data_IF_313891242199
#
_entry.id   IF_313891242199
#
_cell.length_a   1.000
_cell.length_b   1.000
_cell.length_c   1.000
_cell.angle_alpha   90.00
_cell.angle_beta   90.00
_cell.angle_gamma   90.00
#
_symmetry.space_group_name_H-M   'P 1'
#
loop_
_entity.id
_entity.type
_entity.pdbx_description
1 polymer ?
#
# COMPACT_ATOMS: atom_id res chain seq x y z
N UNK A 1 28.17 -4.31 -1.88
CA UNK A 1 26.63 -3.79 -1.88
C UNK A 1 26.64 -3.87 -0.51
N UNK A 2 26.21 -2.27 -0.07
CA UNK A 2 25.40 -1.80 1.05
C UNK A 2 24.08 -2.84 1.42
N UNK A 3 23.78 -3.40 2.21
CA UNK A 3 22.86 -3.98 2.67
C UNK A 3 22.30 -2.51 3.32
N UNK A 4 21.16 -2.41 2.62
CA UNK A 4 20.68 -0.84 3.01
C UNK A 4 19.81 -1.21 4.48
N UNK A 5 20.04 -1.27 5.11
CA UNK A 5 19.39 -1.20 6.48
C UNK A 5 17.73 -1.36 6.49
N UNK A 6 16.90 -1.89 6.05
CA UNK A 6 15.25 -2.10 5.22
C UNK A 6 14.51 -1.97 6.48
N UNK A 7 15.41 -1.92 8.21
CA UNK A 7 14.59 -1.96 9.15
C UNK A 7 14.60 -0.75 10.15
N UNK A 8 14.40 0.04 9.29
CA UNK A 8 13.64 1.21 10.21
C UNK A 8 12.68 0.81 11.06
N UNK A 9 12.55 0.77 12.63
CA UNK A 9 11.37 0.54 13.06
C UNK A 9 10.35 1.68 13.13
N UNK A 10 8.86 1.44 13.48
CA UNK A 10 8.42 2.40 13.01
C UNK A 10 8.01 3.33 14.60
N UNK A 11 7.62 4.17 14.62
CA UNK A 11 7.37 5.37 15.66
C UNK A 11 5.99 4.77 16.63
N UNK A 12 6.19 4.27 17.47
CA UNK A 12 4.81 4.57 18.29
C UNK A 12 3.75 5.02 18.17
N UNK A 13 3.71 6.38 17.09
CA UNK A 13 2.49 6.58 16.86
C UNK A 13 2.14 6.13 15.55
N UNK A 14 3.20 5.77 14.71
CA UNK A 14 3.51 5.29 13.65
C UNK A 14 2.66 4.21 13.84
N UNK A 15 2.86 2.70 14.12
CA UNK A 15 2.40 1.95 14.96
C UNK A 15 1.09 1.41 15.15
N UNK A 16 0.70 2.44 16.27
CA UNK A 16 -0.54 3.00 16.53
C UNK A 16 -1.94 3.23 15.37
N UNK A 17 -1.23 4.38 14.61
CA UNK A 17 -1.87 4.94 14.03
C UNK A 17 -2.44 3.79 12.45
N UNK A 18 -0.95 3.33 11.82
CA UNK A 18 -1.42 1.99 10.94
C UNK A 18 -2.55 0.82 11.50
N UNK A 19 -1.76 0.45 12.92
CA UNK A 19 -2.59 -0.16 13.63
C UNK A 19 -4.33 -0.72 13.48
N UNK A 20 -4.12 0.56 14.41
CA UNK A 20 -5.97 0.87 13.98
C UNK A 20 -6.80 1.30 13.02
N UNK A 21 -5.71 1.95 11.89
CA UNK A 21 -6.59 1.93 10.37
C UNK A 21 -6.56 0.44 9.78
N UNK A 22 -5.48 -0.75 10.13
CA UNK A 22 -5.92 -1.96 9.91
C UNK A 22 -7.29 -2.20 10.23
N UNK A 23 -7.07 -2.25 11.58
CA UNK A 23 -8.18 -2.90 12.43
C UNK A 23 -9.69 -2.44 12.10
N UNK A 24 -10.28 -1.22 12.21
CA UNK A 24 -10.94 -0.67 11.76
C UNK A 24 -11.56 -0.74 10.17
N UNK A 25 -10.88 -1.77 9.66
CA UNK A 25 -10.86 -1.66 8.04
C UNK A 25 -11.31 -3.12 7.91
N UNK A 26 -10.90 -3.87 9.07
CA UNK A 26 -10.57 -5.54 9.18
C UNK A 26 -12.16 -6.25 9.05
N UNK A 27 -12.89 -6.25 9.58
CA UNK A 27 -14.23 -6.68 10.07
C UNK A 27 -15.23 -7.32 8.68
N UNK A 28 -15.29 -6.72 7.74
CA UNK A 28 -15.62 -6.57 6.56
C UNK A 28 -14.74 -6.50 5.00
N UNK A 29 -13.42 -5.79 5.13
CA UNK A 29 -12.48 -5.87 3.52
C UNK A 29 -11.39 -6.91 3.69
N UNK A 30 -11.84 -7.51 4.47
CA UNK A 30 -10.59 -9.10 4.33
C UNK A 30 -9.12 -8.43 4.30
N UNK A 31 -8.65 -8.32 4.92
CA UNK A 31 -6.84 -7.19 4.80
C UNK A 31 -6.11 -8.90 4.47
N UNK A 32 -5.73 -8.65 3.22
CA UNK A 32 -4.61 -9.75 2.60
C UNK A 32 -3.27 -9.29 2.98
N UNK A 33 -2.47 -9.57 3.67
CA UNK A 33 -0.88 -9.21 4.30
C UNK A 33 -0.13 -10.67 3.65
N UNK A 34 0.78 -10.32 2.53
CA UNK A 34 1.41 -11.74 2.01
C UNK A 34 3.25 -11.22 2.80
N UNK A 35 3.30 -12.34 3.47
CA UNK A 35 5.14 -12.24 3.48
C UNK A 35 5.82 -13.48 2.55
N UNK A 36 6.84 -13.54 1.97
CA UNK A 36 7.39 -13.98 1.34
C UNK A 36 7.54 -15.75 1.46
N UNK A 37 6.30 -16.00 2.24
CA UNK A 37 6.27 -17.73 2.57
C UNK A 37 4.90 -17.98 2.35
N UNK A 38 4.38 -17.76 1.23
CA UNK A 38 2.56 -18.15 0.76
C UNK A 38 1.50 -18.51 1.92
N UNK A 39 1.97 -17.79 3.14
CA UNK A 39 0.81 -17.85 4.10
C UNK A 39 0.21 -16.50 3.89
N UNK A 40 -0.58 -16.68 3.23
CA UNK A 40 -2.30 -15.57 3.38
C UNK A 40 -2.78 -15.57 4.61
N UNK A 41 -1.97 -14.52 5.65
CA UNK A 41 -2.93 -14.07 6.69
C UNK A 41 -4.40 -13.21 6.65
N UNK A 42 -5.34 -13.95 6.60
CA UNK A 42 -6.49 -13.13 6.68
C UNK A 42 -6.41 -12.48 7.91
N UNK A 43 -7.08 -11.19 8.36
CA UNK A 43 -7.17 -10.57 10.16
C UNK A 43 -7.87 -11.31 10.23
N UNK A 44 -7.97 -12.67 10.45
CA UNK A 44 -9.25 -14.11 10.99
C UNK A 44 -8.77 -14.12 12.60
N UNK A 45 -7.16 -12.96 13.06
CA UNK A 45 -7.22 -13.66 14.60
C UNK A 45 -7.71 -11.85 15.28
N UNK A 46 -8.58 -11.92 16.11
CA UNK A 46 -8.71 -10.88 17.40
C UNK A 46 -7.74 -10.33 17.36
N UNK A 47 -8.21 -8.98 17.46
CA UNK A 47 -6.75 -8.04 18.04
C UNK A 47 -6.17 -7.92 19.42
N UNK A 48 -7.71 -8.81 19.99
CA UNK A 48 -6.70 -9.11 21.78
C UNK A 48 -5.64 -9.60 21.59
N UNK A 49 -5.66 -10.82 20.71
CA UNK A 49 -5.00 -11.99 20.58
C UNK A 49 -3.65 -11.98 20.23
N UNK A 50 -3.21 -10.98 19.43
CA UNK A 50 -2.00 -10.36 19.15
C UNK A 50 -0.97 -10.13 19.71
N UNK A 51 -0.23 -9.98 20.32
CA UNK A 51 0.72 -9.54 20.56
C UNK A 51 1.38 -8.23 20.19
N UNK A 52 1.37 -7.43 20.15
CA UNK A 52 1.85 -5.47 19.44
C UNK A 52 3.51 -6.22 19.07
N UNK A 53 3.81 -6.48 19.90
CA UNK A 53 5.57 -6.49 18.81
C UNK A 53 5.40 -7.60 17.69
N UNK A 54 5.04 -8.71 17.96
CA UNK A 54 4.57 -9.35 16.62
C UNK A 54 3.75 -9.00 15.63
N UNK A 55 3.18 -8.23 15.89
CA UNK A 55 2.52 -7.17 14.88
C UNK A 55 3.28 -6.46 13.86
N UNK A 56 4.31 -5.68 15.26
CA UNK A 56 5.20 -4.62 14.63
C UNK A 56 6.30 -4.91 13.58
N UNK A 57 7.04 -6.41 14.46
CA UNK A 57 7.61 -7.15 13.32
C UNK A 57 6.90 -7.47 12.02
N UNK A 58 5.68 -8.11 12.18
CA UNK A 58 5.35 -8.80 10.87
C UNK A 58 4.98 -7.45 9.91
N UNK A 59 4.38 -6.38 10.35
CA UNK A 59 4.69 -5.20 9.56
C UNK A 59 5.79 -4.78 8.43
N UNK A 60 6.72 -4.73 9.56
CA UNK A 60 8.47 -4.59 8.85
C UNK A 60 8.91 -5.61 7.77
N UNK A 61 8.14 -7.05 7.91
CA UNK A 61 8.40 -8.20 7.07
C UNK A 61 7.77 -8.38 5.91
N UNK A 62 6.63 -7.50 6.12
CA UNK A 62 5.49 -7.24 4.96
C UNK A 62 6.35 -7.14 3.70
N UNK A 63 5.99 -7.47 2.83
CA UNK A 63 6.64 -7.44 1.91
C UNK A 63 4.96 -6.92 -0.11
N UNK A 64 4.06 -7.42 0.66
CA UNK A 64 2.70 -7.35 -0.01
C UNK A 64 1.91 -6.97 1.06
N UNK A 65 0.89 -5.28 0.30
CA UNK A 65 -0.44 -4.79 1.35
C UNK A 65 -0.96 -5.28 0.08
N UNK A 66 -2.46 -5.89 0.48
CA UNK A 66 -3.27 -6.09 -0.26
C UNK A 66 -5.05 -5.97 0.52
N UNK A 67 -5.58 -5.57 -0.56
CA UNK A 67 -6.73 -5.17 0.11
C UNK A 67 -8.07 -6.52 -0.56
N UNK A 68 -8.90 -6.83 0.30
CA UNK A 68 -9.69 -7.58 -0.59
C UNK A 68 -10.66 -6.54 -1.09
N UNK A 69 -10.72 -7.08 -2.53
CA UNK A 69 -11.67 -6.64 -3.94
C UNK A 69 -12.61 -6.82 -4.07
N UNK A 70 -13.54 -7.37 -3.13
CA UNK A 70 -14.97 -7.31 -2.33
C UNK A 70 -15.28 -7.11 -1.36
N UNK A 71 -14.24 -6.03 -0.85
CA UNK A 71 -15.25 -5.15 0.44
C UNK A 71 -16.38 -4.55 0.09
N UNK A 72 -17.51 -5.07 1.19
CA UNK A 72 -18.38 -3.82 0.26
C UNK A 72 -18.56 -2.56 0.82
N UNK A 73 -17.88 -1.87 2.20
CA UNK A 73 -17.61 -0.71 2.39
C UNK A 73 -17.12 -0.23 2.00
N UNK A 74 -15.83 -0.49 0.94
CA UNK A 74 -14.98 0.12 0.07
C UNK A 74 -14.09 1.18 1.25
N UNK A 75 -12.48 1.06 0.71
CA UNK A 75 -11.96 1.95 1.52
C UNK A 75 -11.71 3.13 0.86
N UNK A 76 -11.81 4.52 1.48
CA UNK A 76 -11.76 5.62 1.24
C UNK A 76 -10.14 6.30 0.80
N UNK A 77 -9.56 5.80 2.12
CA UNK A 77 -8.27 6.67 1.88
C UNK A 77 -7.36 4.90 2.41
N UNK A 78 -5.73 5.06 1.63
CA UNK A 78 -5.14 4.37 2.47
C UNK A 78 -4.21 5.21 3.34
N UNK A 79 -3.80 4.31 4.43
CA UNK A 79 -2.90 5.25 5.66
C UNK A 79 -1.94 6.00 5.63
N UNK A 80 -1.61 6.96 5.50
CA UNK A 80 0.09 7.46 5.00
C UNK A 80 0.75 6.38 5.78
N UNK A 81 0.68 6.21 6.97
CA UNK A 81 1.65 5.94 7.68
C UNK A 81 2.22 4.49 6.50
N UNK A 82 1.52 3.85 5.61
CA UNK A 82 2.53 2.41 4.67
C UNK A 82 3.21 3.14 4.40
N UNK A 83 3.94 3.99 3.78
CA UNK A 83 4.55 5.37 3.45
C UNK A 83 6.50 4.58 4.44
N UNK A 84 5.89 4.68 5.80
CA UNK A 84 7.09 4.04 6.71
C UNK A 84 7.37 2.36 6.56
N UNK A 85 6.67 1.52 5.98
CA UNK A 85 6.63 0.11 5.50
C UNK A 85 7.55 -0.21 4.34
N UNK A 86 9.28 0.40 4.74
CA UNK A 86 10.41 0.58 3.54
C UNK A 86 10.97 -0.60 2.98
N UNK A 87 10.14 -1.96 3.31
CA UNK A 87 10.00 -3.16 3.16
C UNK A 87 9.16 -3.81 2.01
N UNK A 88 8.26 -3.05 1.70
CA UNK A 88 7.22 -2.92 0.90
C UNK A 88 7.78 -2.98 -0.82
N UNK A 89 6.86 -4.00 -1.36
CA UNK A 89 7.08 -4.12 -3.13
C UNK A 89 6.17 -4.15 -3.99
N UNK A 90 4.66 -4.66 -3.00
CA UNK A 90 3.52 -4.13 -3.95
C UNK A 90 2.45 -3.46 -2.64
N UNK A 91 2.12 -2.87 -3.25
CA UNK A 91 0.54 -2.57 -2.83
C UNK A 91 -0.57 -2.71 -3.72
N UNK A 92 -1.89 -3.71 -3.36
CA UNK A 92 -2.96 -3.69 -4.42
C UNK A 92 -3.89 -3.55 -3.83
N UNK A 93 -4.91 -2.66 -4.10
CA UNK A 93 -5.93 -2.08 -3.56
C UNK A 93 -7.15 -1.74 -4.47
N UNK A 94 -7.46 -2.83 -5.22
CA UNK A 94 -8.61 -2.74 -6.42
C UNK A 94 -10.31 -2.84 -5.49
N UNK A 95 -10.65 -2.06 -6.71
CA UNK A 95 -12.39 -2.14 -6.50
C UNK A 95 -12.79 -1.94 -4.97
N UNK A 96 -11.75 -0.67 -5.02
CA UNK A 96 -11.59 0.05 -3.45
C UNK A 96 -13.26 1.42 -3.80
N UNK A 97 -12.75 2.34 -3.20
CA UNK A 97 -13.54 4.05 -2.95
C UNK A 97 -12.34 5.03 -2.64
N UNK A 98 -11.04 4.74 -3.06
CA UNK A 98 -9.95 5.64 -3.17
C UNK A 98 -10.50 6.65 -3.73
N UNK A 99 -9.71 7.75 -3.00
CA UNK A 99 -10.06 9.39 -3.83
C UNK A 99 -8.66 9.45 -3.91
N UNK A 100 -7.54 9.19 -3.25
CA UNK A 100 -6.44 9.93 -3.18
C UNK A 100 -5.08 9.18 -2.79
N UNK A 101 -3.91 9.37 -3.38
CA UNK A 101 -3.03 8.14 -3.32
C UNK A 101 -2.17 8.99 -2.40
N UNK A 102 -1.92 9.01 -0.59
CA UNK A 102 -0.87 9.49 0.23
C UNK A 102 0.46 9.46 -0.74
N UNK A 103 0.82 10.99 -0.67
CA UNK A 103 2.39 10.83 -0.94
C UNK A 103 3.60 10.73 -0.03
N UNK A 104 2.97 10.14 0.75
CA UNK A 104 3.91 9.06 1.75
C UNK A 104 4.60 7.51 1.05
N UNK A 105 3.53 7.65 0.23
CA UNK A 105 3.69 5.88 -0.26
C UNK A 105 4.76 6.14 -1.20
N UNK A 106 4.70 7.39 -1.64
CA UNK A 106 6.03 7.84 -2.68
C UNK A 106 7.67 7.72 -2.30
N UNK A 107 7.42 7.45 -1.00
CA UNK A 107 8.74 7.35 0.01
C UNK A 107 9.05 5.72 0.26
N UNK A 108 8.25 4.67 -0.58
CA UNK A 108 8.61 3.66 -0.38
C UNK A 108 9.83 3.40 -1.67
N UNK A 109 11.04 3.63 -1.72
CA UNK A 109 11.50 3.19 -2.73
C UNK A 109 11.81 1.91 -3.47
N UNK A 110 11.37 0.82 -2.65
CA UNK A 110 11.48 -0.50 -2.79
C UNK A 110 10.29 -0.99 -3.36
N UNK A 111 9.73 -0.12 -4.07
CA UNK A 111 8.30 -0.43 -4.30
C UNK A 111 7.92 -0.94 -5.79
N UNK A 112 7.47 -2.14 -6.19
CA UNK A 112 7.52 -2.41 -7.60
C UNK A 112 6.58 -2.61 -8.43
N UNK A 113 4.92 -2.70 -7.52
CA UNK A 113 3.69 -2.90 -8.09
C UNK A 113 2.94 -1.86 -7.33
N UNK A 114 2.03 -1.03 -7.56
CA UNK A 114 1.12 -0.07 -7.30
C UNK A 114 -0.24 -0.07 -7.99
N UNK A 115 -0.84 -1.17 -7.87
CA UNK A 115 -2.16 -1.52 -8.31
C UNK A 115 -3.59 -0.84 -7.48
N UNK A 116 -4.10 0.16 -8.15
CA UNK A 116 -5.19 0.96 -7.65
C UNK A 116 -6.04 1.30 -8.92
N UNK A 117 -6.51 0.17 -9.33
CA UNK A 117 -7.12 -0.55 -10.83
C UNK A 117 -8.67 0.07 -9.86
N UNK A 118 -9.79 0.63 -10.90
CA UNK A 118 -11.12 0.50 -10.13
C UNK A 118 -11.23 1.31 -8.90
N UNK A 119 -11.33 2.38 -8.75
CA UNK A 119 -11.02 3.16 -7.60
C UNK A 119 -11.81 4.82 -8.19
N UNK A 120 -11.20 6.11 -7.00
CA UNK A 120 -12.05 7.29 -7.41
C UNK A 120 -11.31 8.29 -7.70
N UNK A 121 -9.74 7.76 -7.59
CA UNK A 121 -8.68 8.38 -7.88
C UNK A 121 -8.96 9.68 -9.09
N UNK A 122 -8.54 11.08 -8.83
CA UNK A 122 -8.95 12.22 -9.12
C UNK A 122 -7.56 12.76 -9.90
N UNK A 123 -6.51 12.38 -8.75
CA UNK A 123 -4.78 13.11 -8.96
C UNK A 123 -3.91 11.72 -9.10
N UNK A 124 -2.88 12.28 -9.50
CA UNK A 124 -1.72 11.35 -9.24
C UNK A 124 -0.83 12.48 -8.25
N UNK A 125 -0.13 12.34 -7.24
CA UNK A 125 1.36 13.07 -6.42
C UNK A 125 2.04 13.06 -7.60
N UNK A 126 3.02 14.23 -7.45
CA UNK A 126 3.55 14.45 -8.22
C UNK A 126 4.87 14.34 -7.57
N UNK A 127 5.02 13.21 -6.42
CA UNK A 127 5.70 12.41 -5.90
C UNK A 127 5.97 11.21 -6.30
N UNK A 128 4.96 11.13 -6.90
CA UNK A 128 4.87 8.91 -7.70
C UNK A 128 6.25 8.39 -8.60
N UNK A 129 6.83 9.88 -9.31
CA UNK A 129 8.14 10.01 -9.86
C UNK A 129 9.37 9.65 -8.79
N UNK A 130 9.55 9.59 -7.62
CA UNK A 130 10.37 9.09 -6.78
C UNK A 130 10.32 7.67 -6.24
N UNK A 131 9.42 6.97 -6.70
CA UNK A 131 9.02 5.98 -6.69
C UNK A 131 10.00 4.78 -7.67
N UNK A 132 12.15 4.89 -7.39
CA UNK A 132 12.60 4.20 -8.49
C UNK A 132 12.49 3.03 -8.97
N UNK A 133 12.06 2.18 -8.27
CA UNK A 133 12.25 0.79 -8.51
C UNK A 133 10.30 0.28 -8.80
N UNK A 134 9.51 1.43 -8.94
CA UNK A 134 7.89 1.17 -10.08
C UNK A 134 8.10 0.53 -10.83
N UNK A 135 7.61 -0.66 -11.53
CA UNK A 135 7.60 -1.48 -12.59
C UNK A 135 6.07 -1.48 -13.51
N UNK A 136 5.05 -2.09 -12.61
CA UNK A 136 3.76 -1.19 -12.82
C UNK A 136 2.73 -0.84 -12.47
N UNK A 137 2.35 0.08 -12.84
CA UNK A 137 1.43 1.07 -12.16
C UNK A 137 -0.41 0.81 -13.11
N UNK A 138 -1.15 0.18 -12.41
CA UNK A 138 -2.58 -0.22 -12.64
C UNK A 138 -3.29 1.06 -11.85
N UNK A 139 -3.84 2.20 -12.69
CA UNK A 139 -4.87 3.07 -12.43
C UNK A 139 -6.06 2.98 -13.42
N UNK A 140 -6.17 2.47 -14.39
CA UNK A 140 -7.64 2.04 -14.99
C UNK A 140 -8.99 2.48 -14.29
N UNK A 141 -9.57 2.08 -14.41
CA UNK A 141 -11.12 2.59 -14.32
C UNK A 141 -11.30 3.59 -12.80
N UNK A 142 -10.68 4.71 -13.13
CA UNK A 142 -10.64 5.92 -12.09
C UNK A 142 -11.04 7.19 -13.10
N UNK A 143 -11.09 8.44 -12.03
CA UNK A 143 -11.54 9.57 -12.90
C UNK A 143 -9.90 10.42 -12.57
N UNK A 144 -9.18 10.20 -13.22
CA UNK A 144 -7.71 11.04 -13.61
C UNK A 144 -7.81 11.88 -14.42
N UNK A 145 -7.94 13.09 -14.35
CA UNK A 145 -7.83 14.21 -15.40
C UNK A 145 -6.48 14.43 -16.16
N UNK A 146 -5.41 14.12 -14.74
CA UNK A 146 -4.16 14.69 -15.50
C UNK A 146 -3.00 13.94 -15.05
N UNK A 147 -1.95 13.89 -16.33
CA UNK A 147 -0.88 12.83 -15.42
C UNK A 147 -0.03 14.06 -14.97
N UNK A 148 0.77 13.85 -13.88
CA UNK A 148 2.16 14.94 -13.23
C UNK A 148 3.19 14.32 -14.34
N UNK A 149 3.95 15.67 -14.49
CA UNK A 149 5.27 15.57 -15.38
C UNK A 149 6.11 14.36 -15.26
N UNK A 150 6.07 14.10 -14.20
CA UNK A 150 6.97 12.79 -13.73
C UNK A 150 6.87 11.69 -13.97
N UNK A 151 5.23 11.11 -14.17
CA UNK A 151 5.22 10.36 -15.03
C UNK A 151 5.27 10.04 -16.44
N UNK A 152 4.74 11.18 -17.18
CA UNK A 152 5.55 11.52 -18.96
C UNK A 152 7.13 11.71 -18.87
N UNK A 153 7.98 11.80 -17.66
CA UNK A 153 9.09 11.75 -17.96
C UNK A 153 9.72 10.20 -17.85
N UNK A 154 9.02 8.86 -17.07
CA UNK A 154 9.74 7.94 -16.74
C UNK A 154 8.65 7.03 -17.47
N UNK A 155 9.83 5.58 -17.37
CA UNK A 155 10.17 4.52 -18.30
C UNK A 155 9.14 3.55 -17.60
N UNK A 156 8.18 3.31 -17.31
CA UNK A 156 6.91 2.62 -16.50
C UNK A 156 6.72 1.41 -17.87
N UNK A 157 7.32 0.11 -16.93
CA UNK A 157 7.22 -0.73 -18.11
C UNK A 157 5.82 -1.67 -18.54
N UNK A 158 5.07 -1.25 -17.79
CA UNK A 158 3.76 -1.72 -17.90
C UNK A 158 2.78 -0.78 -17.33
N UNK A 159 1.66 0.81 -18.09
CA UNK A 159 1.33 1.57 -17.78
C UNK A 159 -0.21 1.19 -18.08
N UNK A 160 -1.17 0.97 -17.28
CA UNK A 160 -2.59 1.19 -18.11
C UNK A 160 -3.29 1.96 -17.35
N UNK A 161 -4.29 2.57 -18.62
CA UNK A 161 -5.31 3.49 -17.77
C UNK A 161 -6.42 3.18 -18.54
N UNK A 162 -6.71 1.60 -18.97
CA UNK A 162 -7.87 1.18 -19.73
C UNK A 162 -9.00 0.66 -18.61
#
# INVERSE_FOLDING_TARGET
MKQEDNTSKLTSKQFEELSNWLWSNCDDCGLMLEDMTDSLRYCDENPADLDPSELEDWLLETRLFALDDNCPKGIKDLPKTLGALKGLKAIVAQRQSIQSIPKEICEIKGLEVLDLFDNELTQIPQEIGKLESLRELYLGENNITSLPESIKSTIFRNFMFE
#
